data_IF_694288755148
#
_entry.id   IF_694288755148
#
_cell.length_a   1.000
_cell.length_b   1.000
_cell.length_c   1.000
_cell.angle_alpha   90.00
_cell.angle_beta   90.00
_cell.angle_gamma   90.00
#
_symmetry.space_group_name_H-M   'P 1'
#
loop_
_entity.id
_entity.type
_entity.pdbx_description
1 polymer ?
#
# COMPACT_ATOMS: atom_id res chain seq x y z
N UNK A 1 4.23 -10.24 26.18
CA UNK A 1 4.58 -10.55 24.69
C UNK A 1 3.46 -9.41 24.17
N UNK A 2 4.62 -8.35 23.33
CA UNK A 2 4.03 -7.34 22.32
C UNK A 2 4.13 -8.52 20.88
N UNK A 3 2.76 -7.61 20.16
CA UNK A 3 2.81 -8.72 18.77
C UNK A 3 3.70 -8.17 18.38
N UNK A 4 4.66 -8.98 17.53
CA UNK A 4 5.47 -8.36 16.16
C UNK A 4 4.60 -8.04 15.20
N UNK A 5 5.31 -6.78 15.44
CA UNK A 5 4.85 -5.83 13.45
C UNK A 5 5.37 -6.24 12.44
N UNK A 6 4.86 -6.01 11.96
CA UNK A 6 5.18 -6.46 10.19
C UNK A 6 5.33 -5.46 9.58
N UNK A 7 6.92 -5.22 8.69
CA UNK A 7 6.89 -3.99 7.77
C UNK A 7 6.48 -4.30 6.54
N UNK A 8 6.15 -3.25 5.79
CA UNK A 8 5.71 -3.51 4.27
C UNK A 8 6.26 -2.36 3.30
N UNK A 9 7.09 -2.47 2.54
CA UNK A 9 7.19 -1.95 1.78
C UNK A 9 6.39 -1.14 0.18
N UNK A 10 5.72 0.09 -0.20
CA UNK A 10 5.34 1.02 -0.97
C UNK A 10 5.88 1.33 -1.79
N UNK A 11 5.94 1.26 -2.96
CA UNK A 11 6.04 1.91 -4.24
C UNK A 11 5.36 1.88 -5.37
N UNK A 12 5.68 2.22 -6.49
CA UNK A 12 5.08 2.09 -8.23
C UNK A 12 6.41 1.02 -8.56
N UNK A 13 6.65 -0.03 -9.00
CA UNK A 13 7.38 -0.92 -9.25
C UNK A 13 7.64 -0.13 -11.29
N UNK A 14 8.52 1.07 -11.23
CA UNK A 14 8.78 1.35 -12.35
C UNK A 14 9.16 0.09 -13.30
N UNK A 15 9.78 0.28 -14.49
CA UNK A 15 9.71 -0.54 -16.02
C UNK A 15 11.17 -0.38 -15.34
N UNK A 16 12.39 -1.03 -14.52
CA UNK A 16 14.07 -0.95 -14.92
C UNK A 16 14.08 -1.47 -16.35
N UNK A 17 14.84 -1.05 -16.77
CA UNK A 17 15.77 -1.36 -18.07
C UNK A 17 16.60 -3.07 -17.46
N UNK A 18 16.56 -4.10 -18.08
CA UNK A 18 17.34 -4.90 -17.61
C UNK A 18 17.70 -5.57 -16.56
N UNK A 19 17.35 -5.96 -15.74
CA UNK A 19 17.44 -7.54 -15.39
C UNK A 19 19.20 -7.69 -15.08
N UNK A 20 19.30 -7.39 -13.91
CA UNK A 20 20.34 -8.13 -12.53
C UNK A 20 19.26 -9.04 -11.68
N UNK A 21 19.01 -9.91 -11.79
CA UNK A 21 18.73 -11.20 -10.54
C UNK A 21 18.97 -11.22 -9.52
N UNK A 22 18.98 -10.66 -8.47
CA UNK A 22 18.86 -10.40 -6.83
C UNK A 22 18.76 -12.16 -7.26
N UNK A 23 19.39 -13.25 -6.92
CA UNK A 23 19.79 -15.00 -6.56
C UNK A 23 20.80 -14.45 -5.45
N UNK A 24 20.59 -14.95 -4.39
CA UNK A 24 21.09 -15.70 -3.43
C UNK A 24 20.67 -15.52 -2.07
N UNK A 25 19.89 -16.49 -1.45
CA UNK A 25 19.72 -17.12 -0.21
C UNK A 25 19.57 -18.81 -0.20
N UNK A 26 20.41 -19.03 0.77
CA UNK A 26 20.84 -20.60 0.42
C UNK A 26 19.59 -21.48 1.11
N UNK A 27 19.53 -22.24 0.55
CA UNK A 27 18.28 -23.01 1.05
C UNK A 27 19.08 -24.24 1.42
N UNK A 28 18.73 -24.75 2.91
CA UNK A 28 19.18 -26.21 3.57
C UNK A 28 18.60 -27.44 2.65
N UNK A 29 19.04 -28.08 2.48
CA UNK A 29 18.08 -29.38 1.82
C UNK A 29 18.75 -30.85 2.98
N UNK A 30 17.21 -31.37 3.32
CA UNK A 30 17.35 -32.85 3.91
C UNK A 30 16.00 -33.23 3.52
N UNK A 31 15.36 -34.03 2.90
CA UNK A 31 15.48 -35.41 2.52
C UNK A 31 14.06 -36.16 1.98
N UNK A 32 13.83 -36.96 0.92
CA UNK A 32 12.67 -37.36 0.57
C UNK A 32 13.30 -39.26 0.68
N UNK A 33 11.86 -39.66 1.45
CA UNK A 33 11.64 -41.18 1.45
C UNK A 33 10.26 -41.16 1.09
N UNK A 34 10.06 -42.44 0.34
CA UNK A 34 8.74 -42.63 0.06
C UNK A 34 8.49 -44.01 1.21
N UNK A 35 7.18 -43.86 0.80
CA UNK A 35 6.37 -45.52 1.61
C UNK A 35 4.78 -45.22 1.27
N UNK A 36 4.55 -46.17 0.78
CA UNK A 36 2.53 -46.50 0.34
C UNK A 36 2.05 -46.99 1.76
N UNK A 37 0.68 -46.37 1.77
CA UNK A 37 -0.40 -47.11 2.35
C UNK A 37 -1.09 -48.35 2.52
N UNK A 38 -1.66 -48.75 3.78
CA UNK A 38 -3.05 -48.43 3.45
C UNK A 38 -4.02 -48.63 5.07
N UNK A 39 -5.07 -48.40 4.58
CA UNK A 39 -6.16 -48.91 4.84
C UNK A 39 -7.20 -47.99 6.02
N UNK A 40 -8.76 -47.81 5.58
CA UNK A 40 -9.06 -46.44 6.57
C UNK A 40 -9.80 -47.07 8.02
N UNK A 41 -10.02 -46.69 8.75
CA UNK A 41 -10.89 -46.85 9.89
C UNK A 41 -11.85 -45.61 10.13
N UNK A 42 -13.19 -45.94 10.23
CA UNK A 42 -14.47 -44.85 10.50
C UNK A 42 -14.02 -44.51 11.94
N UNK A 43 -14.38 -43.19 12.28
CA UNK A 43 -14.77 -42.74 13.91
C UNK A 43 -15.38 -41.71 13.31
N UNK A 44 -17.04 -41.94 14.08
CA UNK A 44 -18.20 -41.24 14.12
C UNK A 44 -18.21 -39.82 14.09
N UNK A 45 -18.46 -38.50 14.05
CA UNK A 45 -18.91 -37.75 14.51
C UNK A 45 -18.60 -37.25 15.75
N UNK A 46 -17.02 -36.67 15.78
CA UNK A 46 -17.10 -35.35 16.83
C UNK A 46 -17.89 -34.04 16.59
N UNK A 47 -18.82 -33.65 17.45
CA UNK A 47 -19.05 -32.56 18.08
C UNK A 47 -18.11 -31.31 17.97
N UNK A 48 -17.84 -30.68 17.06
CA UNK A 48 -17.28 -29.36 17.14
C UNK A 48 -17.70 -28.47 18.35
N UNK A 49 -16.60 -28.70 19.30
CA UNK A 49 -16.89 -27.10 20.27
C UNK A 49 -16.57 -26.47 19.64
N UNK A 50 -17.69 -25.47 19.84
CA UNK A 50 -17.20 -23.88 18.48
C UNK A 50 -16.08 -23.26 19.69
N UNK A 51 -15.03 -23.01 18.75
CA UNK A 51 -14.13 -22.06 19.45
C UNK A 51 -14.08 -21.07 19.82
N UNK A 52 -14.17 -20.93 21.73
CA UNK A 52 -14.76 -19.53 22.31
C UNK A 52 -13.93 -18.68 21.56
N UNK A 53 -14.49 -17.81 21.21
CA UNK A 53 -14.30 -16.10 20.36
C UNK A 53 -13.04 -15.47 20.78
N UNK A 54 -12.20 -15.62 20.08
CA UNK A 54 -11.17 -14.37 19.83
C UNK A 54 -11.80 -13.36 20.07
N UNK A 55 -11.69 -12.78 21.26
CA UNK A 55 -12.76 -11.31 21.38
C UNK A 55 -12.14 -10.40 20.05
N UNK A 56 -12.31 -10.23 18.89
CA UNK A 56 -12.46 -9.28 17.69
C UNK A 56 -11.90 -8.26 18.34
N UNK A 57 -10.46 -7.93 18.03
CA UNK A 57 -9.51 -6.60 17.83
C UNK A 57 -10.26 -6.22 16.15
N UNK A 58 -10.50 -4.97 15.99
CA UNK A 58 -10.88 -4.68 14.56
C UNK A 58 -10.06 -4.98 13.54
N UNK A 59 -10.49 -5.97 12.80
CA UNK A 59 -9.00 -6.22 11.78
C UNK A 59 -9.38 -4.58 10.96
N UNK A 60 -7.97 -4.80 10.52
CA UNK A 60 -7.72 -3.44 10.26
C UNK A 60 -7.10 -3.49 8.92
N UNK A 61 -8.50 -3.57 8.13
CA UNK A 61 -8.96 -3.83 6.53
C UNK A 61 -7.93 -2.46 5.81
N UNK A 62 -6.62 -2.92 5.41
CA UNK A 62 -6.16 -1.95 4.46
C UNK A 62 -6.40 -2.66 3.32
N UNK A 63 -6.53 -1.35 1.91
CA UNK A 63 -6.79 -1.95 0.52
C UNK A 63 -5.19 -0.92 0.02
N UNK A 64 -4.69 -2.01 -0.95
CA UNK A 64 -3.90 -1.46 -2.01
C UNK A 64 -4.39 -1.18 -3.27
N UNK A 65 -3.97 0.14 -3.72
CA UNK A 65 -4.68 0.14 -5.30
C UNK A 65 -3.19 1.09 -5.80
N UNK A 66 -3.40 0.98 -7.28
CA UNK A 66 -1.85 1.82 -8.21
C UNK A 66 -2.88 1.92 -9.64
N UNK A 67 -2.33 2.34 -10.26
CA UNK A 67 -2.57 2.79 -11.57
C UNK A 67 -4.28 2.99 -11.51
N UNK A 68 -4.87 4.07 -10.42
CA UNK A 68 -5.79 3.93 -11.09
C UNK A 68 -6.46 5.31 -11.96
N UNK A 69 -5.51 6.25 -11.82
CA UNK A 69 -5.97 7.77 -11.82
C UNK A 69 -6.48 8.19 -13.27
N UNK A 70 -7.51 7.90 -13.57
CA UNK A 70 -8.70 8.06 -14.20
C UNK A 70 -10.03 8.64 -14.35
N UNK A 71 -10.64 9.21 -14.70
CA UNK A 71 -11.99 9.11 -14.45
C UNK A 71 -13.19 8.08 -15.38
N UNK A 72 -12.62 7.13 -15.70
CA UNK A 72 -12.75 6.07 -16.86
C UNK A 72 -13.96 5.42 -15.88
N UNK A 73 -14.86 4.65 -16.64
CA UNK A 73 -15.86 3.55 -16.16
C UNK A 73 -14.98 2.70 -15.39
N UNK A 74 -14.02 1.91 -16.28
CA UNK A 74 -13.33 1.06 -14.84
C UNK A 74 -12.92 1.45 -13.75
N UNK A 75 -12.18 2.70 -13.58
CA UNK A 75 -11.94 3.31 -12.32
C UNK A 75 -13.29 3.51 -11.27
N UNK A 76 -14.56 3.84 -12.38
CA UNK A 76 -15.47 3.89 -11.30
C UNK A 76 -15.76 2.62 -10.57
N UNK A 77 -15.70 1.48 -11.11
CA UNK A 77 -16.09 0.11 -10.97
C UNK A 77 -14.91 -0.27 -9.90
N UNK A 78 -13.56 -0.59 -10.21
CA UNK A 78 -12.53 -0.20 -9.45
C UNK A 78 -12.95 0.08 -7.94
N UNK A 79 -13.41 1.35 -7.73
CA UNK A 79 -13.72 2.33 -7.02
C UNK A 79 -14.58 1.61 -6.20
N UNK A 80 -15.64 1.18 -6.58
CA UNK A 80 -16.98 0.70 -5.94
C UNK A 80 -16.18 -0.69 -5.41
N UNK A 81 -15.53 -1.65 -5.87
CA UNK A 81 -15.25 -2.57 -5.58
C UNK A 81 -14.07 -2.49 -4.42
N UNK A 82 -13.27 -1.43 -3.90
CA UNK A 82 -12.60 -1.26 -3.03
C UNK A 82 -13.28 -1.01 -1.59
N UNK A 83 -14.49 0.17 -2.13
CA UNK A 83 -15.63 0.30 -1.09
C UNK A 83 -16.35 -0.72 -0.50
N UNK A 84 -16.69 -1.43 -1.27
CA UNK A 84 -17.21 -2.75 -0.94
C UNK A 84 -16.66 -3.58 0.33
N UNK A 85 -15.40 -3.41 0.21
CA UNK A 85 -14.62 -4.68 1.09
C UNK A 85 -14.58 -3.35 2.77
N UNK A 86 -15.37 -2.12 2.66
CA UNK A 86 -15.41 -1.36 3.78
C UNK A 86 -13.79 -1.13 4.19
N UNK A 87 -12.66 -0.50 3.56
CA UNK A 87 -11.59 -0.71 3.98
C UNK A 87 -11.32 0.70 4.95
N UNK A 88 -10.85 0.26 6.33
CA UNK A 88 -10.43 1.74 7.17
C UNK A 88 -9.66 2.64 7.16
N UNK A 89 -8.27 2.20 5.66
CA UNK A 89 -7.81 3.14 4.86
C UNK A 89 -7.30 2.39 3.79
N UNK A 90 -6.94 3.29 2.87
CA UNK A 90 -6.29 3.03 1.74
C UNK A 90 -4.83 3.63 1.38
N UNK A 91 -4.19 2.73 0.50
CA UNK A 91 -2.54 3.25 0.06
C UNK A 91 -2.66 3.12 -1.23
N UNK A 92 -2.13 3.83 -1.82
CA UNK A 92 -1.95 3.91 -3.63
C UNK A 92 -0.35 2.93 -3.47
N UNK A 93 -0.23 2.41 -4.82
CA UNK A 93 0.90 2.16 -5.08
C UNK A 93 1.50 3.32 -6.20
N UNK A 94 1.43 4.39 -5.96
CA UNK A 94 1.81 5.46 -7.32
C UNK A 94 0.65 5.40 -8.74
N UNK A 95 1.13 6.57 -9.45
CA UNK A 95 0.38 7.05 -10.79
C UNK A 95 -1.54 6.87 -10.27
N UNK A 96 -1.14 8.40 -9.16
CA UNK A 96 -2.53 8.66 -8.55
C UNK A 96 -3.53 9.32 -9.69
N UNK A 97 -2.61 10.07 -10.40
CA UNK A 97 -3.32 11.47 -11.51
C UNK A 97 -3.35 11.37 -12.88
N UNK A 98 -3.56 10.40 -13.67
CA UNK A 98 -3.26 10.83 -15.24
C UNK A 98 -3.96 11.54 -15.61
N UNK A 99 -3.40 11.92 -16.98
CA UNK A 99 -2.34 11.90 -17.78
C UNK A 99 -0.98 11.89 -17.27
N UNK A 100 -0.64 13.13 -16.33
CA UNK A 100 0.55 13.94 -16.43
C UNK A 100 0.12 14.87 -14.75
N UNK A 101 0.03 13.84 -13.65
CA UNK A 101 0.00 14.78 -12.46
C UNK A 101 -0.91 15.77 -12.42
N UNK A 102 -1.89 16.06 -13.38
CA UNK A 102 -1.75 17.76 -13.24
C UNK A 102 -3.09 18.28 -12.26
N UNK A 103 -3.16 19.75 -12.01
CA UNK A 103 -3.74 19.92 -10.98
C UNK A 103 -5.37 20.03 -11.50
N UNK A 104 -5.29 20.09 -12.63
CA UNK A 104 -7.01 20.60 -13.13
C UNK A 104 -7.96 19.10 -13.24
N UNK A 105 -6.80 17.81 -13.14
CA UNK A 105 -7.42 16.81 -13.24
C UNK A 105 -7.18 15.53 -11.56
N UNK A 106 -6.76 15.99 -10.71
CA UNK A 106 -6.56 15.34 -9.55
C UNK A 106 -7.42 15.37 -8.85
N UNK A 107 -8.90 16.14 -8.49
CA UNK A 107 -10.31 16.35 -7.90
C UNK A 107 -10.75 14.98 -8.73
N UNK A 108 -10.92 15.13 -10.15
CA UNK A 108 -11.85 14.67 -10.99
C UNK A 108 -11.49 13.00 -10.95
N UNK A 109 -9.78 13.06 -10.79
CA UNK A 109 -9.30 11.43 -10.44
C UNK A 109 -9.53 10.50 -9.53
N UNK A 110 -9.34 11.32 -8.35
CA UNK A 110 -9.27 11.20 -6.99
C UNK A 110 -10.61 11.22 -6.21
N UNK A 111 -10.56 12.54 -5.92
CA UNK A 111 -11.89 13.19 -5.01
C UNK A 111 -13.04 12.80 -5.84
N UNK A 112 -13.46 12.36 -6.79
CA UNK A 112 -14.57 11.70 -7.58
C UNK A 112 -14.82 10.40 -6.75
N UNK A 113 -14.01 9.54 -6.42
CA UNK A 113 -13.95 8.65 -6.15
C UNK A 113 -13.72 8.04 -4.39
N UNK A 114 -12.75 8.99 -4.31
CA UNK A 114 -12.31 8.55 -2.88
C UNK A 114 -12.34 9.57 -1.80
N UNK A 115 -12.82 11.09 -1.59
CA UNK A 115 -13.01 11.65 -1.16
C UNK A 115 -13.44 11.44 0.39
N UNK A 116 -14.32 10.59 0.39
CA UNK A 116 -14.66 10.38 1.82
C UNK A 116 -13.64 9.55 2.65
N UNK A 117 -12.15 9.25 2.45
CA UNK A 117 -11.48 8.89 3.03
C UNK A 117 -10.11 9.72 2.90
N UNK A 118 -10.19 11.24 2.24
CA UNK A 118 -9.38 12.45 2.05
C UNK A 118 -9.50 13.14 3.35
N UNK A 119 -8.41 13.50 4.01
CA UNK A 119 -8.45 14.62 5.13
C UNK A 119 -7.23 15.63 4.89
N UNK A 120 -7.06 16.51 4.93
CA UNK A 120 -8.47 17.64 5.13
C UNK A 120 -8.68 17.71 2.85
N UNK A 121 -9.96 17.29 3.27
CA UNK A 121 -10.21 17.04 1.73
C UNK A 121 -11.25 18.72 1.15
N UNK A 122 -10.79 19.40 0.31
CA UNK A 122 -11.26 20.44 -0.27
C UNK A 122 -11.55 20.91 -1.79
N UNK A 123 -11.99 19.40 -2.20
CA UNK A 123 -12.25 19.41 -3.59
C UNK A 123 -14.11 19.45 -3.65
N UNK A 124 -14.70 19.27 -4.79
CA UNK A 124 -16.14 19.57 -5.38
C UNK A 124 -16.78 18.27 -5.11
N UNK A 125 -17.00 16.62 -4.62
CA UNK A 125 -17.50 15.58 -4.87
C UNK A 125 -18.18 15.31 -3.43
N UNK A 126 -18.02 16.26 -2.14
CA UNK A 126 -18.33 15.87 -1.40
C UNK A 126 -17.79 16.16 -0.08
N UNK A 127 -18.31 16.00 1.11
CA UNK A 127 -17.61 16.02 2.35
C UNK A 127 -16.34 14.89 2.43
N UNK A 128 -15.13 15.66 2.86
CA UNK A 128 -14.51 14.61 3.34
C UNK A 128 -13.82 13.99 4.65
N UNK A 129 -12.85 13.25 4.61
CA UNK A 129 -13.42 12.35 5.58
C UNK A 129 -12.77 13.01 7.06
N UNK A 130 -13.52 12.65 8.74
CA UNK A 130 -12.78 13.50 9.96
C UNK A 130 -11.56 13.07 9.77
N UNK A 131 -10.43 12.43 9.34
CA UNK A 131 -9.22 12.28 9.64
C UNK A 131 -8.40 11.36 8.62
N UNK A 132 -7.38 11.56 7.80
CA UNK A 132 -6.59 10.83 6.77
C UNK A 132 -6.96 9.64 7.12
N UNK A 133 -7.54 8.69 5.79
CA UNK A 133 -7.38 7.06 5.59
C UNK A 133 -7.16 6.88 4.34
N UNK A 134 -6.54 8.14 3.36
CA UNK A 134 -6.29 7.91 2.12
C UNK A 134 -4.59 8.34 2.25
N UNK A 135 -3.56 7.22 1.57
CA UNK A 135 -2.21 7.43 1.73
C UNK A 135 -1.99 7.16 0.66
N UNK A 136 -1.53 7.82 -0.43
CA UNK A 136 -0.70 7.32 -1.42
C UNK A 136 0.55 7.48 -1.76
N UNK A 137 1.25 6.65 -2.64
CA UNK A 137 2.51 6.87 -3.09
C UNK A 137 2.80 7.79 -4.05
N UNK A 138 3.88 8.28 -4.39
CA UNK A 138 3.91 9.04 -5.99
C UNK A 138 4.58 8.02 -6.84
N UNK A 139 3.95 8.27 -8.31
CA UNK A 139 4.51 7.45 -9.16
C UNK A 139 4.69 8.31 -10.01
N UNK A 140 5.36 7.57 -11.14
CA UNK A 140 6.10 8.68 -12.44
C UNK A 140 5.25 9.30 -13.32
N UNK A 141 3.50 8.92 -13.15
CA UNK A 141 2.77 9.97 -14.09
C UNK A 141 2.91 11.32 -12.70
N UNK A 142 2.88 10.98 -11.66
CA UNK A 142 2.60 11.73 -11.01
C UNK A 142 4.07 12.91 -10.95
N UNK A 143 4.61 12.93 -11.13
CA UNK A 143 6.21 13.44 -11.18
C UNK A 143 6.03 14.02 -13.12
N UNK A 144 4.80 13.96 -14.04
CA UNK A 144 5.38 14.70 -14.82
C UNK A 144 4.76 16.49 -14.69
N UNK A 145 3.93 16.48 -13.75
CA UNK A 145 3.66 18.09 -13.33
C UNK A 145 4.92 18.12 -12.68
N UNK A 146 5.06 19.02 -12.91
CA UNK A 146 6.71 20.09 -12.40
C UNK A 146 6.62 20.29 -10.93
N UNK A 147 7.61 19.11 -10.57
CA UNK A 147 7.85 18.63 -8.78
C UNK A 147 6.95 17.85 -8.47
N UNK A 148 5.87 17.09 -9.04
CA UNK A 148 5.00 16.65 -8.14
C UNK A 148 3.71 17.72 -7.49
N UNK A 149 4.02 19.21 -7.97
CA UNK A 149 3.14 19.80 -7.11
C UNK A 149 1.75 20.04 -6.57
N UNK A 150 1.09 19.35 -7.85
CA UNK A 150 -0.26 19.14 -7.40
C UNK A 150 -0.71 17.95 -7.07
N UNK A 151 0.02 16.66 -6.58
CA UNK A 151 0.48 15.87 -5.75
C UNK A 151 0.09 16.44 -4.67
N UNK A 152 1.23 16.97 -4.09
CA UNK A 152 1.81 17.64 -2.78
C UNK A 152 0.72 18.87 -2.25
N UNK A 153 -0.17 19.68 -3.38
CA UNK A 153 -0.90 20.66 -2.95
C UNK A 153 -2.52 19.70 -2.44
N UNK A 154 -2.55 18.52 -2.82
CA UNK A 154 -3.67 17.88 -2.97
C UNK A 154 -3.82 17.13 -1.47
N UNK A 155 -2.90 16.24 -1.27
CA UNK A 155 -2.40 15.47 0.15
C UNK A 155 -2.30 15.98 0.98
N UNK A 156 -2.70 15.76 1.91
CA UNK A 156 -1.89 16.17 3.35
C UNK A 156 -1.14 14.72 4.19
N UNK A 157 -0.13 14.72 4.47
CA UNK A 157 0.85 13.20 4.35
C UNK A 157 1.66 13.59 5.47
N UNK A 158 1.90 11.95 5.85
CA UNK A 158 3.06 11.88 6.72
C UNK A 158 4.19 12.45 6.24
N UNK A 159 5.56 12.90 7.07
CA UNK A 159 6.99 12.91 6.54
C UNK A 159 6.61 14.10 5.60
N UNK A 160 7.50 13.95 4.21
CA UNK A 160 8.10 14.83 3.50
C UNK A 160 6.86 14.83 2.29
N UNK A 161 5.92 13.89 2.71
CA UNK A 161 4.84 13.63 1.82
C UNK A 161 5.09 12.92 0.62
N UNK A 162 6.55 12.89 0.50
CA UNK A 162 6.97 11.97 -1.23
C UNK A 162 7.28 10.80 -0.81
N UNK A 163 7.97 10.76 0.54
CA UNK A 163 8.87 9.59 1.11
C UNK A 163 8.02 9.37 2.57
N UNK A 164 7.10 8.38 3.10
CA UNK A 164 6.98 8.30 4.72
C UNK A 164 6.88 7.25 5.21
N UNK A 165 6.74 7.20 6.30
CA UNK A 165 6.01 5.99 7.24
C UNK A 165 5.10 6.41 7.92
N UNK A 166 4.09 5.06 8.07
CA UNK A 166 2.69 5.06 8.77
C UNK A 166 2.95 3.70 9.34
N UNK A 167 2.38 3.93 10.81
CA UNK A 167 1.75 2.69 11.62
C UNK A 167 0.77 2.75 11.95
N UNK A 168 -0.19 1.39 11.37
CA UNK A 168 -1.72 0.93 11.36
C UNK A 168 -1.63 -0.51 11.92
N UNK A 169 -2.38 -0.14 13.27
CA UNK A 169 -2.32 -1.66 14.81
C UNK A 169 -0.80 -2.07 14.19
N UNK A 170 -0.38 -3.54 13.96
CA UNK A 170 0.46 -4.14 14.08
C UNK A 170 1.79 -3.99 12.97
N UNK A 171 1.27 -3.32 11.85
CA UNK A 171 1.80 -2.93 10.72
C UNK A 171 2.21 -1.32 10.56
N UNK A 172 3.57 -1.76 10.30
CA UNK A 172 4.31 -0.29 10.06
C UNK A 172 4.31 -0.47 8.43
N UNK A 173 4.06 0.63 7.09
CA UNK A 173 3.98 0.92 6.07
C UNK A 173 5.28 2.12 5.45
N UNK A 174 6.08 1.54 5.03
CA UNK A 174 6.87 2.67 4.48
C UNK A 174 6.26 2.81 2.72
N UNK A 175 6.49 3.61 2.51
CA UNK A 175 5.79 4.51 1.30
C UNK A 175 7.42 5.15 1.05
N UNK A 176 7.56 4.44 -0.38
CA UNK A 176 9.19 5.24 -1.37
C UNK A 176 8.88 5.87 -2.33
N UNK A 177 9.55 6.68 -2.67
CA UNK A 177 9.48 7.17 -4.36
C UNK A 177 10.73 6.51 -4.98
N UNK A 178 10.38 5.66 -5.81
CA UNK A 178 10.63 5.03 -6.67
C UNK A 178 11.26 6.00 -7.98
N UNK A 179 11.01 7.40 -8.04
CA UNK A 179 11.12 7.76 -9.33
C UNK A 179 12.26 8.71 -9.25
N UNK A 180 12.93 8.31 -10.52
CA UNK A 180 14.60 9.11 -10.97
C UNK A 180 14.16 10.68 -10.46
N UNK A 181 13.12 11.37 -10.35
CA UNK A 181 13.20 12.92 -10.37
C UNK A 181 12.95 13.06 -8.86
N UNK A 182 12.04 12.16 -7.88
CA UNK A 182 12.73 12.21 -6.65
C UNK A 182 13.82 13.06 -6.26
N UNK A 183 13.95 14.33 -5.83
CA UNK A 183 15.38 14.87 -5.30
C UNK A 183 16.20 14.21 -4.04
N UNK A 184 15.86 13.70 -2.94
CA UNK A 184 16.35 12.95 -2.40
C UNK A 184 16.89 11.57 -3.29
N UNK A 185 16.49 11.19 -4.23
CA UNK A 185 17.37 10.10 -5.00
C UNK A 185 16.44 9.05 -4.96
N UNK A 186 16.34 7.45 -5.51
CA UNK A 186 15.62 6.75 -5.38
C UNK A 186 16.70 5.58 -5.74
N UNK A 187 18.12 5.89 -4.76
CA UNK A 187 18.87 4.50 -4.67
C UNK A 187 19.34 4.42 -3.28
N UNK A 188 20.07 3.08 -2.79
CA UNK A 188 20.09 2.80 -1.59
C UNK A 188 21.07 3.61 -0.63
N UNK A 189 21.76 4.48 -1.53
CA UNK A 189 23.00 5.23 -0.58
C UNK A 189 22.25 6.90 -1.01
N UNK A 190 21.33 7.42 -1.20
CA UNK A 190 20.67 8.51 -1.58
C UNK A 190 20.29 9.09 -0.42
N UNK A 191 19.96 10.25 0.01
CA UNK A 191 19.22 10.46 1.30
C UNK A 191 17.96 9.82 1.58
N UNK A 192 16.79 9.35 0.95
CA UNK A 192 15.83 8.76 0.75
C UNK A 192 16.36 7.07 1.30
N UNK A 193 17.12 6.95 0.55
CA UNK A 193 17.73 5.41 1.09
C UNK A 193 18.11 5.35 2.49
N UNK A 194 19.15 6.33 2.99
CA UNK A 194 19.82 6.67 3.90
C UNK A 194 18.21 6.55 5.11
N UNK A 195 17.46 7.04 4.90
CA UNK A 195 16.35 7.80 5.59
C UNK A 195 15.09 6.19 5.90
N UNK A 196 15.26 5.29 5.12
CA UNK A 196 14.54 4.65 4.71
C UNK A 196 15.39 3.27 5.76
N UNK A 197 16.41 3.11 5.78
CA UNK A 197 17.40 2.24 6.43
C UNK A 197 17.23 2.51 7.79
N UNK A 198 16.73 4.09 7.78
CA UNK A 198 17.13 4.33 9.58
C UNK A 198 15.79 3.90 10.21
N UNK A 199 14.63 4.03 9.47
CA UNK A 199 13.07 3.40 9.87
C UNK A 199 12.87 2.10 10.07
N UNK A 200 13.77 1.40 8.96
CA UNK A 200 13.36 0.16 9.48
C UNK A 200 14.56 -0.66 10.52
N UNK A 201 15.65 0.32 10.72
CA UNK A 201 15.98 -0.24 12.29
C UNK A 201 15.33 0.13 13.37
N UNK A 202 13.97 1.03 13.47
CA UNK A 202 14.07 2.02 14.26
C UNK A 202 12.04 0.62 14.58
N UNK A 203 11.89 0.01 13.46
CA UNK A 203 10.68 -0.47 13.21
C UNK A 203 11.00 -1.70 13.84
N UNK A 204 9.92 -2.57 14.81
CA UNK A 204 9.76 -3.32 16.10
C UNK A 204 8.47 -4.06 15.83
#
# INVERSE_FOLDING_TARGET
>A
MEPERGGVVLDQAQHAASSRRLRNFPRAAAGLRHSRAPCARRVGPLAAVPPQGRRGGRSDHLRRIGDFGSDYFSTRQVSRLVKAWQPQFIITLGDNNYPSGAAETIDRNVGQFYHEFIFPYQGRYGAGAQSNRFFPCLGNHDWIATNARPYLDYFTLPGNERYYTLTRGPVQLFCVDSDKHEPDGCTFDSPQGQWFQRQLAESK
#
